data_IF_598790216544
#
_entry.id   IF_598790216544
#
_cell.length_a   1.000
_cell.length_b   1.000
_cell.length_c   1.000
_cell.angle_alpha   90.00
_cell.angle_beta   90.00
_cell.angle_gamma   90.00
#
_symmetry.space_group_name_H-M   'P 1'
#
loop_
_entity.id
_entity.type
_entity.pdbx_description
1 polymer ?
#
# COMPACT_ATOMS: atom_id res chain seq x y z
N UNK A 1 -22.46 15.80 -19.48
CA UNK A 1 -21.11 15.93 -18.87
C UNK A 1 -20.69 14.43 -18.16
N UNK A 2 -20.94 13.26 -18.34
CA UNK A 2 -20.29 11.66 -18.78
C UNK A 2 -18.95 11.64 -18.11
N UNK A 3 -18.01 12.42 -19.97
CA UNK A 3 -16.55 12.59 -19.34
C UNK A 3 -15.81 12.76 -17.91
N UNK A 4 -16.63 13.83 -17.01
CA UNK A 4 -15.82 14.24 -16.05
C UNK A 4 -15.79 13.22 -14.89
N UNK A 5 -16.98 12.56 -14.44
CA UNK A 5 -17.53 11.65 -13.63
C UNK A 5 -16.49 10.24 -13.95
N UNK A 6 -16.24 10.25 -15.42
CA UNK A 6 -15.58 9.40 -16.01
C UNK A 6 -14.47 9.48 -15.54
N UNK A 7 -13.43 10.37 -15.60
CA UNK A 7 -12.26 10.92 -14.90
C UNK A 7 -12.12 10.74 -13.64
N UNK A 8 -13.32 11.57 -12.73
CA UNK A 8 -13.06 11.40 -11.37
C UNK A 8 -12.90 9.79 -10.64
N UNK A 9 -14.18 8.99 -11.06
CA UNK A 9 -13.77 7.08 -11.00
C UNK A 9 -12.75 7.22 -11.26
N UNK A 10 -11.60 6.90 -12.65
CA UNK A 10 -10.58 6.41 -12.78
C UNK A 10 -9.55 7.08 -11.92
N UNK A 11 -8.99 8.31 -11.24
CA UNK A 11 -8.71 9.12 -10.57
C UNK A 11 -8.68 8.52 -8.94
N UNK A 12 -10.38 7.69 -8.23
CA UNK A 12 -9.97 7.58 -7.13
C UNK A 12 -10.02 5.94 -7.13
N UNK A 13 -9.87 5.29 -8.25
CA UNK A 13 -9.43 4.18 -8.62
C UNK A 13 -8.13 3.81 -8.88
N UNK A 14 -7.37 4.83 -9.27
CA UNK A 14 -6.21 4.92 -9.37
C UNK A 14 -5.67 4.89 -7.71
N UNK A 15 -5.91 6.22 -7.15
CA UNK A 15 -5.59 6.17 -5.97
C UNK A 15 -5.97 4.51 -4.92
N UNK A 16 -6.79 4.35 -4.78
CA UNK A 16 -6.88 3.31 -3.92
C UNK A 16 -5.78 2.09 -4.17
N UNK A 17 -5.61 1.92 -5.75
CA UNK A 17 -4.64 1.09 -6.07
C UNK A 17 -3.43 1.36 -5.83
N UNK A 18 -2.78 2.57 -5.64
CA UNK A 18 -1.48 3.14 -5.19
C UNK A 18 -1.66 3.04 -3.64
N UNK A 19 -2.66 3.35 -2.97
CA UNK A 19 -2.40 2.82 -1.46
C UNK A 19 -1.98 1.46 -1.03
N UNK A 20 -3.40 0.22 -1.96
CA UNK A 20 -2.98 -0.96 -1.57
C UNK A 20 -1.79 -1.39 -1.86
N UNK A 21 -0.94 -1.06 -3.20
CA UNK A 21 0.57 -0.91 -4.03
C UNK A 21 1.52 -0.75 -2.31
N UNK A 22 1.07 0.68 -1.81
CA UNK A 22 2.25 0.88 -0.70
C UNK A 22 2.05 0.40 0.45
N UNK A 23 0.70 0.08 0.63
CA UNK A 23 0.55 -0.83 2.13
C UNK A 23 1.37 -2.57 1.63
N UNK A 24 1.13 -3.34 0.25
CA UNK A 24 2.16 -4.10 0.35
C UNK A 24 3.87 -4.16 0.05
N UNK A 25 3.91 -3.10 -0.55
CA UNK A 25 5.47 -2.74 -0.55
C UNK A 25 6.16 -2.43 0.75
N UNK A 26 5.33 -2.05 1.64
CA UNK A 26 5.63 -1.62 2.96
C UNK A 26 5.67 -3.34 3.98
N UNK A 27 4.62 -4.02 3.37
CA UNK A 27 4.65 -5.17 4.38
C UNK A 27 5.86 -6.22 3.40
N UNK A 28 5.88 -6.65 2.63
CA UNK A 28 7.63 -7.16 1.65
C UNK A 28 8.78 -6.32 1.86
N UNK A 29 8.99 -5.25 2.58
CA UNK A 29 10.05 -4.82 2.90
C UNK A 29 10.42 -5.41 4.13
N UNK A 30 9.45 -5.05 5.19
CA UNK A 30 8.96 -5.78 6.72
C UNK A 30 9.90 -7.00 6.42
N UNK A 31 9.03 -7.96 5.70
CA UNK A 31 9.04 -9.22 5.94
C UNK A 31 10.43 -9.91 5.09
N UNK A 32 11.50 -8.65 4.42
CA UNK A 32 12.76 -8.96 3.48
C UNK A 32 13.73 -8.61 4.78
N UNK A 33 13.25 -7.78 5.55
CA UNK A 33 14.25 -7.50 6.64
C UNK A 33 13.91 -8.68 8.34
N UNK A 34 13.30 -9.59 7.78
CA UNK A 34 13.31 -10.61 8.59
C UNK A 34 12.05 -10.09 9.43
N UNK A 35 11.71 -9.08 9.45
CA UNK A 35 10.69 -8.67 10.85
C UNK A 35 9.20 -9.90 10.25
N UNK A 36 7.94 -9.71 10.98
CA UNK A 36 6.71 -9.92 10.90
C UNK A 36 5.96 -8.80 11.18
N UNK A 37 5.34 -8.58 9.86
CA UNK A 37 4.10 -7.53 9.72
C UNK A 37 3.04 -7.37 10.91
N UNK A 38 2.99 -7.29 11.99
CA UNK A 38 1.72 -7.09 12.50
C UNK A 38 0.55 -6.16 12.30
N UNK A 39 -0.26 -6.16 11.39
CA UNK A 39 -0.81 -4.97 10.83
C UNK A 39 -0.35 -3.97 10.32
N UNK A 40 -0.20 -3.06 10.81
CA UNK A 40 0.30 -2.26 9.81
C UNK A 40 1.79 -0.97 10.33
N UNK A 41 1.96 -2.25 11.18
CA UNK A 41 3.48 -1.99 11.84
C UNK A 41 4.64 -3.32 11.43
N UNK A 42 5.85 -2.63 11.38
CA UNK A 42 6.42 -4.20 11.18
C UNK A 42 7.13 -3.95 12.40
N UNK A 43 7.18 -5.29 12.95
CA UNK A 43 7.64 -6.09 14.57
C UNK A 43 8.99 -7.00 14.09
N UNK A 44 9.91 -6.78 15.19
CA UNK A 44 10.79 -7.94 14.97
C UNK A 44 12.43 -7.73 13.65
N UNK A 45 11.43 -6.90 12.39
CA UNK A 45 12.73 -6.18 12.07
C UNK A 45 13.94 -5.92 12.58
N UNK A 46 15.36 -6.94 12.36
CA UNK A 46 16.62 -6.59 13.23
C UNK A 46 17.07 -5.56 12.57
N UNK A 47 16.99 -4.27 13.22
CA UNK A 47 17.95 -3.28 13.71
C UNK A 47 18.23 -3.48 14.97
N UNK A 48 19.38 -4.41 14.90
CA UNK A 48 20.42 -4.62 15.56
C UNK A 48 21.28 -5.37 15.45
#
# INVERSE_FOLDING_TARGET
MFRLARLVILCLIAFIAGVFFERQAQADKCLAAGGNLKGSICEGAAHG
#
